data_IF_116142618545
#
_entry.id   IF_116142618545
#
_cell.length_a   1.000
_cell.length_b   1.000
_cell.length_c   1.000
_cell.angle_alpha   90.00
_cell.angle_beta   90.00
_cell.angle_gamma   90.00
#
_symmetry.space_group_name_H-M   'P 1'
#
loop_
_entity.id
_entity.type
_entity.pdbx_description
1 polymer ?
#
# COMPACT_ATOMS: atom_id res chain seq x y z
N UNK A 1 -13.13 84.35 -9.96
CA UNK A 1 -13.40 82.99 -10.23
C UNK A 1 -12.16 81.99 -9.13
N UNK A 2 -13.43 81.13 -8.72
CA UNK A 2 -13.41 80.39 -7.50
C UNK A 2 -12.79 79.01 -7.97
N UNK A 3 -12.27 78.25 -7.74
CA UNK A 3 -11.58 77.06 -7.96
C UNK A 3 -12.76 75.51 -6.83
N UNK A 4 -13.34 75.58 -7.22
CA UNK A 4 -13.97 74.44 -6.44
C UNK A 4 -13.71 73.54 -5.83
N UNK A 5 -13.26 72.62 -5.02
CA UNK A 5 -12.42 71.61 -4.01
C UNK A 5 -12.82 69.78 -4.67
N UNK A 6 -11.57 69.27 -5.38
CA UNK A 6 -11.85 68.36 -5.49
C UNK A 6 -12.17 67.57 -4.72
N UNK A 7 -13.46 67.75 -4.03
CA UNK A 7 -13.98 66.16 -2.96
C UNK A 7 -14.14 64.71 -3.95
N UNK A 8 -14.44 65.20 -5.08
CA UNK A 8 -14.71 63.46 -5.63
C UNK A 8 -13.41 62.29 -5.74
N UNK A 9 -12.28 62.72 -5.79
CA UNK A 9 -11.08 62.19 -6.03
C UNK A 9 -10.60 61.24 -4.57
N UNK A 10 -10.95 61.62 -3.36
CA UNK A 10 -10.61 60.79 -2.03
C UNK A 10 -11.63 59.71 -1.79
N UNK A 11 -13.04 59.90 -1.82
CA UNK A 11 -14.02 59.18 -2.01
C UNK A 11 -13.78 58.30 -2.76
N UNK A 12 -13.61 58.24 -4.00
CA UNK A 12 -13.09 57.11 -5.27
C UNK A 12 -11.85 56.32 -5.18
N UNK A 13 -10.69 56.66 -4.28
CA UNK A 13 -9.36 56.02 -3.68
C UNK A 13 -9.69 55.41 -2.43
N UNK A 14 -10.78 55.39 -1.62
CA UNK A 14 -10.79 54.67 -0.45
C UNK A 14 -11.57 53.88 -0.50
N UNK A 15 -12.78 53.69 -1.92
CA UNK A 15 -13.32 52.88 -2.37
C UNK A 15 -12.78 51.69 -2.97
N UNK A 16 -12.08 51.99 -4.14
CA UNK A 16 -10.42 51.22 -4.93
C UNK A 16 -10.04 50.39 -3.77
N UNK A 17 -9.42 51.35 -2.93
CA UNK A 17 -8.82 50.55 -1.73
C UNK A 17 -9.22 49.27 -0.93
N UNK A 18 -10.48 49.55 -0.47
CA UNK A 18 -11.48 48.56 0.06
C UNK A 18 -11.41 47.54 -0.65
N UNK A 19 -12.07 47.77 -1.61
CA UNK A 19 -12.53 46.96 -3.18
C UNK A 19 -11.27 46.06 -3.82
N UNK A 20 -9.91 46.46 -3.49
CA UNK A 20 -8.56 45.52 -3.59
C UNK A 20 -8.50 45.21 -2.62
N UNK A 21 -8.79 45.45 -1.19
CA UNK A 21 -8.56 44.76 0.26
C UNK A 21 -9.37 43.97 0.59
N UNK A 22 -11.08 43.86 -0.24
CA UNK A 22 -11.86 42.82 0.25
C UNK A 22 -11.61 41.73 -1.24
N UNK A 23 -10.62 41.58 -2.77
CA UNK A 23 -10.64 41.15 -3.48
C UNK A 23 -9.37 40.67 -2.79
N UNK A 24 -7.96 40.77 -1.84
CA UNK A 24 -7.26 39.96 -1.78
C UNK A 24 -7.57 39.21 -0.37
N UNK A 25 -8.71 39.63 -0.09
CA UNK A 25 -9.26 38.75 1.53
C UNK A 25 -9.97 37.66 0.92
N UNK A 26 -10.47 37.68 -0.49
CA UNK A 26 -11.03 36.78 -1.09
C UNK A 26 -10.45 35.30 -1.91
N UNK A 27 -8.94 36.12 -2.14
CA UNK A 27 -8.18 35.34 -3.35
C UNK A 27 -7.57 34.42 -1.94
N UNK A 28 -7.02 34.64 -0.70
CA UNK A 28 -6.65 34.16 0.73
C UNK A 28 -7.83 33.01 1.22
N UNK A 29 -9.05 32.83 1.30
CA UNK A 29 -10.00 31.71 1.21
C UNK A 29 -10.54 30.56 0.39
N UNK A 30 -9.30 29.90 -0.36
CA UNK A 30 -9.54 28.57 -0.80
C UNK A 30 -8.92 27.91 0.00
N UNK A 31 -10.05 27.13 0.64
CA UNK A 31 -9.83 26.13 1.69
C UNK A 31 -8.68 24.97 1.02
N UNK A 32 -7.37 24.80 1.84
CA UNK A 32 -6.79 23.38 1.48
C UNK A 32 -7.04 22.45 0.92
N UNK A 33 -6.82 22.11 -0.58
CA UNK A 33 -7.17 20.98 -1.33
C UNK A 33 -7.40 19.61 -0.28
N UNK A 34 -8.41 18.93 -0.52
CA UNK A 34 -8.50 17.36 0.42
C UNK A 34 -7.04 16.92 0.14
N UNK A 35 -6.48 15.95 0.28
CA UNK A 35 -5.40 15.17 0.43
C UNK A 35 -5.48 13.72 0.15
N UNK A 36 -5.47 13.13 -0.83
CA UNK A 36 -6.42 11.98 -1.85
C UNK A 36 -5.26 11.15 -1.51
N UNK A 37 -6.21 10.14 -0.60
CA UNK A 37 -5.07 9.23 -0.25
C UNK A 37 -5.51 7.69 -0.76
N UNK A 38 -5.08 7.09 -1.26
CA UNK A 38 -5.02 5.62 -2.20
C UNK A 38 -4.60 4.24 -1.29
N UNK A 39 -5.46 3.31 -2.03
CA UNK A 39 -5.12 1.58 -1.63
C UNK A 39 -5.07 0.97 -2.57
N UNK A 40 -4.58 -0.20 -2.63
CA UNK A 40 -4.30 -1.24 -3.64
C UNK A 40 -5.23 -1.90 -2.58
N UNK A 41 -5.99 -3.01 -3.92
CA UNK A 41 -7.46 -3.80 -3.68
C UNK A 41 -6.92 -5.24 -2.47
N UNK A 42 -6.63 -4.96 -1.34
CA UNK A 42 -6.84 -5.79 -0.37
C UNK A 42 -6.51 -5.33 1.00
N UNK A 43 -7.45 -6.27 1.79
CA UNK A 43 -7.53 -5.77 3.51
C UNK A 43 -6.10 -4.76 3.82
N UNK A 44 -4.96 -5.49 4.00
CA UNK A 44 -4.13 -4.72 4.55
C UNK A 44 -3.61 -3.13 3.99
N UNK A 45 -3.86 -3.04 2.58
CA UNK A 45 -3.26 -1.96 1.72
C UNK A 45 -4.97 -0.71 2.71
N UNK A 46 -5.92 -1.03 1.95
CA UNK A 46 -6.96 -0.52 2.74
C UNK A 46 -7.05 0.33 3.79
N UNK A 47 -6.63 -0.53 4.92
CA UNK A 47 -6.08 -0.71 6.62
C UNK A 47 -5.01 0.69 6.68
N UNK A 48 -3.95 0.42 6.03
CA UNK A 48 -3.06 1.28 5.90
C UNK A 48 -3.38 2.71 5.02
N UNK A 49 -4.14 2.63 4.56
CA UNK A 49 -4.90 3.59 3.27
C UNK A 49 -5.79 4.48 4.37
N UNK A 50 -6.58 3.46 5.40
CA UNK A 50 -7.50 4.24 6.51
C UNK A 50 -6.96 4.84 7.55
N UNK A 51 -5.68 3.89 8.22
CA UNK A 51 -4.76 4.38 9.16
C UNK A 51 -4.27 5.63 8.85
N UNK A 52 -3.45 5.81 7.80
CA UNK A 52 -3.25 7.68 7.70
C UNK A 52 -4.22 8.34 7.25
N UNK A 53 -5.12 8.44 7.03
CA UNK A 53 -6.16 9.02 6.58
C UNK A 53 -6.84 9.47 8.03
N UNK A 54 -7.00 9.05 8.97
CA UNK A 54 -7.60 9.20 10.11
C UNK A 54 -6.38 9.68 10.81
N UNK A 55 -5.66 9.92 10.95
CA UNK A 55 -3.91 10.58 11.60
C UNK A 55 -4.22 11.51 10.71
N UNK A 56 -4.99 12.10 9.30
CA UNK A 56 -4.64 13.32 8.65
C UNK A 56 -5.66 14.54 9.34
N UNK A 57 -6.98 13.29 9.54
CA UNK A 57 -7.96 13.95 9.95
C UNK A 57 -8.09 14.51 11.45
N UNK A 58 -7.05 13.74 11.93
CA UNK A 58 -7.01 14.15 13.53
C UNK A 58 -6.23 15.22 13.84
N UNK A 59 -5.26 15.78 12.57
CA UNK A 59 -4.24 17.05 12.90
C UNK A 59 -5.83 18.46 11.83
N UNK A 60 -6.41 17.92 11.51
CA UNK A 60 -7.67 19.00 10.74
C UNK A 60 -7.56 19.32 9.29
N UNK A 61 -6.57 18.16 8.70
CA UNK A 61 -6.76 17.34 7.42
C UNK A 61 -7.67 17.13 6.66
N UNK A 62 -8.26 17.93 5.64
CA UNK A 62 -9.05 17.36 4.92
C UNK A 62 -8.95 16.16 3.71
N UNK A 63 -9.07 14.66 3.83
CA UNK A 63 -9.13 13.70 3.33
C UNK A 63 -10.02 13.27 2.15
N UNK A 64 -9.26 12.56 1.29
CA UNK A 64 -10.44 12.18 0.21
C UNK A 64 -10.00 10.60 0.05
N UNK A 65 -10.79 9.99 -0.05
CA UNK A 65 -10.83 8.45 -0.01
C UNK A 65 -10.32 7.87 -1.15
N UNK A 66 -9.47 7.04 -1.71
CA UNK A 66 -9.44 6.54 -3.05
C UNK A 66 -8.64 4.88 -2.70
N UNK A 67 -9.83 4.22 -1.79
CA UNK A 67 -9.09 3.29 -1.29
C UNK A 67 -9.76 2.18 -2.12
N UNK A 68 -9.50 0.98 -2.49
CA UNK A 68 -9.68 -0.03 -3.64
C UNK A 68 -9.56 0.06 -4.73
N UNK A 69 -8.59 0.75 -5.02
CA UNK A 69 -8.75 1.18 -6.90
C UNK A 69 -7.95 0.21 -7.55
N UNK A 70 -7.48 -0.87 -7.27
CA UNK A 70 -7.09 -1.73 -7.75
C UNK A 70 -5.63 -2.53 -7.27
N UNK A 71 -4.90 -3.02 -8.51
CA UNK A 71 -3.70 -3.54 -8.08
C UNK A 71 -2.33 -2.15 -8.16
N UNK A 72 -0.94 -2.96 -7.81
CA UNK A 72 0.21 -2.23 -7.74
C UNK A 72 0.02 -1.14 -9.08
N UNK A 73 -0.04 -1.64 -10.39
CA UNK A 73 0.22 -0.72 -11.87
C UNK A 73 -1.23 0.15 -11.98
N UNK A 74 -2.17 0.18 -10.97
CA UNK A 74 -3.03 1.17 -11.28
C UNK A 74 -3.00 2.25 -10.19
N UNK A 75 -2.47 1.54 -8.89
CA UNK A 75 -2.27 2.96 -8.07
C UNK A 75 -0.95 3.79 -8.35
N UNK A 76 0.13 3.16 -8.83
CA UNK A 76 1.25 3.56 -9.93
C UNK A 76 0.84 5.01 -10.47
N UNK A 77 0.06 4.28 -11.51
CA UNK A 77 -0.30 5.59 -12.58
C UNK A 77 -1.03 6.53 -12.13
N UNK A 78 -1.75 6.20 -11.11
CA UNK A 78 -2.93 6.81 -10.41
C UNK A 78 -2.10 8.20 -9.75
N UNK A 79 -0.96 7.42 -9.11
CA UNK A 79 -0.34 8.87 -8.70
C UNK A 79 0.85 9.63 -9.19
N UNK A 80 1.35 9.10 -10.22
CA UNK A 80 2.16 9.55 -11.58
C UNK A 80 1.38 10.43 -12.31
N UNK A 81 -0.14 10.41 -12.32
CA UNK A 81 -0.94 11.04 -13.07
C UNK A 81 -1.39 12.08 -12.42
N UNK A 82 -1.62 12.01 -10.74
CA UNK A 82 -1.35 13.38 -9.82
C UNK A 82 -2.85 12.93 -9.10
N UNK A 83 -3.56 11.50 -9.57
CA UNK A 83 -4.67 11.31 -8.97
C UNK A 83 -4.53 11.23 -7.52
N UNK A 84 -3.78 10.84 -7.37
CA UNK A 84 -3.48 10.38 -5.84
C UNK A 84 -2.25 11.35 -5.41
N UNK A 85 -2.46 11.41 -3.81
CA UNK A 85 -1.32 11.96 -3.29
C UNK A 85 -0.91 11.42 -2.67
N UNK A 86 -1.00 10.07 -2.25
CA UNK A 86 -0.17 9.35 -1.22
C UNK A 86 -0.84 8.09 -1.27
N UNK A 87 0.03 6.92 -1.33
CA UNK A 87 -0.82 5.21 -1.21
C UNK A 87 0.41 4.40 -0.47
N UNK A 88 0.10 3.58 0.18
CA UNK A 88 0.74 2.71 1.29
C UNK A 88 1.66 1.28 -0.26
N UNK A 89 2.89 1.27 -0.14
CA UNK A 89 3.36 0.73 -1.36
C UNK A 89 4.55 -0.27 -0.79
N UNK A 90 5.07 -1.72 -1.41
CA UNK A 90 6.44 -2.32 -0.99
C UNK A 90 7.36 -2.24 -1.54
N UNK A 91 8.30 -2.16 -1.20
CA UNK A 91 9.46 -1.80 -1.99
C UNK A 91 10.19 -2.72 -2.68
N UNK A 92 9.74 -4.18 -2.43
CA UNK A 92 10.16 -5.58 -3.57
C UNK A 92 8.87 -5.25 -4.88
N UNK A 93 8.27 -4.84 -4.44
CA UNK A 93 7.27 -4.87 -5.30
C UNK A 93 7.63 -3.51 -6.75
N UNK A 94 7.73 -3.06 -5.61
CA UNK A 94 8.11 -1.34 -6.61
C UNK A 94 9.66 -1.89 -7.60
N UNK A 95 10.34 -2.61 -6.90
CA UNK A 95 11.84 -2.78 -7.18
C UNK A 95 11.18 -3.18 -8.58
N UNK A 96 10.80 -4.60 -8.44
CA UNK A 96 10.36 -5.86 -9.73
C UNK A 96 9.49 -5.37 -10.59
N UNK A 97 8.22 -5.22 -9.85
CA UNK A 97 6.68 -4.86 -10.84
C UNK A 97 7.50 -3.54 -11.77
N UNK A 98 7.37 -2.31 -11.08
CA UNK A 98 7.29 -0.77 -11.71
C UNK A 98 9.28 -0.76 -12.27
N UNK A 99 10.20 -1.10 -11.50
CA UNK A 99 11.48 -1.08 -12.25
C UNK A 99 11.73 -1.60 -12.71
N UNK A 100 11.06 -2.96 -12.95
CA UNK A 100 11.77 -4.09 -13.64
C UNK A 100 13.32 -4.28 -13.41
N UNK A 101 13.37 -4.68 -12.47
CA UNK A 101 14.94 -4.88 -11.59
C UNK A 101 14.64 -6.19 -11.08
N UNK A 102 15.91 -6.84 -11.38
CA UNK A 102 15.92 -8.51 -10.82
C UNK A 102 16.16 -8.49 -9.65
N UNK A 103 15.30 -9.61 -8.81
CA UNK A 103 15.24 -9.34 -7.22
C UNK A 103 16.89 -9.66 -6.61
N UNK A 104 16.46 -8.82 -5.47
CA UNK A 104 17.94 -8.80 -5.14
C UNK A 104 17.51 -9.30 -3.23
N UNK A 105 18.05 -9.55 -2.61
CA UNK A 105 18.14 -9.55 -1.13
C UNK A 105 18.32 -8.71 -0.25
N UNK A 106 19.16 -7.50 -0.37
CA UNK A 106 19.48 -6.73 0.09
C UNK A 106 18.32 -5.38 0.65
N UNK A 107 17.87 -5.58 1.99
CA UNK A 107 16.82 -4.40 1.83
C UNK A 107 17.32 -3.00 1.69
N UNK A 108 18.58 -2.65 2.03
CA UNK A 108 19.08 -0.85 1.92
C UNK A 108 19.55 -1.21 0.37
N UNK A 109 20.13 -1.85 -0.03
CA UNK A 109 20.08 -1.54 -1.87
C UNK A 109 18.36 -1.43 -2.56
N UNK A 110 17.39 -2.13 -2.09
CA UNK A 110 16.16 -1.98 -2.40
C UNK A 110 16.08 -1.08 -2.84
N UNK A 111 15.32 -0.76 -1.10
CA UNK A 111 15.28 0.96 -0.67
C UNK A 111 15.80 1.98 -1.32
N UNK A 112 17.11 1.92 -1.44
CA UNK A 112 18.19 3.12 -2.00
C UNK A 112 17.27 2.81 -3.36
N UNK A 113 17.35 2.27 -4.18
CA UNK A 113 16.89 2.40 -5.86
C UNK A 113 15.58 2.35 -5.85
N UNK A 114 14.77 1.93 -4.99
CA UNK A 114 13.52 2.71 -5.31
C UNK A 114 13.23 4.15 -5.16
N UNK A 115 13.78 4.42 -4.25
CA UNK A 115 14.06 5.76 -3.80
C UNK A 115 14.64 6.78 -4.63
N UNK A 116 15.33 5.99 -5.01
CA UNK A 116 16.40 7.16 -6.32
C UNK A 116 15.54 7.48 -7.72
N UNK A 117 14.97 6.08 -7.85
CA UNK A 117 14.24 6.18 -9.19
C UNK A 117 13.31 6.85 -9.23
N UNK A 118 12.23 6.31 -7.96
CA UNK A 118 10.84 7.26 -7.73
C UNK A 118 10.88 8.63 -7.87
N UNK A 119 12.09 9.29 -7.13
CA UNK A 119 12.94 10.09 -7.15
C UNK A 119 12.85 11.30 -8.27
N UNK A 120 13.86 10.49 -9.25
CA UNK A 120 14.02 11.03 -10.41
C UNK A 120 13.04 11.22 -11.26
N UNK A 121 12.49 10.01 -11.86
CA UNK A 121 11.53 9.79 -12.85
C UNK A 121 10.22 10.44 -12.86
N UNK A 122 9.40 10.34 -11.76
CA UNK A 122 8.30 10.57 -11.14
C UNK A 122 7.75 11.74 -10.03
N UNK A 123 8.91 12.42 -9.66
CA UNK A 123 9.12 12.79 -8.71
C UNK A 123 8.01 12.66 -7.24
N UNK A 124 8.40 11.52 -7.22
CA UNK A 124 7.53 10.54 -5.55
C UNK A 124 8.70 10.64 -4.72
N UNK A 125 8.45 10.47 -3.44
CA UNK A 125 9.21 10.32 -2.01
C UNK A 125 8.91 8.65 -1.98
N UNK A 126 9.70 7.88 -1.11
CA UNK A 126 9.59 6.96 -0.13
C UNK A 126 9.64 7.40 1.34
N UNK A 127 7.98 7.73 2.01
CA UNK A 127 8.27 7.49 3.17
C UNK A 127 9.46 6.73 4.35
N UNK A 128 9.69 6.87 5.38
CA UNK A 128 10.68 5.93 5.90
C UNK A 128 9.57 4.73 6.56
N UNK A 129 10.09 3.36 6.71
CA UNK A 129 9.33 2.21 6.37
C UNK A 129 8.58 2.27 7.72
N UNK A 130 7.31 1.61 7.97
CA UNK A 130 6.29 1.40 8.42
C UNK A 130 6.91 0.40 9.66
N UNK A 131 7.86 -0.36 9.57
CA UNK A 131 8.15 -1.35 10.48
C UNK A 131 8.02 -3.30 10.38
N UNK A 132 7.10 -2.87 8.95
CA UNK A 132 7.13 -4.63 8.98
C UNK A 132 7.68 -4.90 7.26
N UNK A 133 7.59 -5.89 6.49
CA UNK A 133 7.77 -6.48 5.04
C UNK A 133 6.37 -7.28 5.13
N UNK A 134 5.95 -7.36 3.92
CA UNK A 134 4.57 -8.28 3.51
C UNK A 134 5.48 -9.07 2.23
N UNK A 135 5.90 -10.21 2.38
CA UNK A 135 6.86 -11.12 1.58
C UNK A 135 5.21 -11.66 0.68
N UNK A 136 4.97 -12.42 -0.81
CA UNK A 136 4.64 -13.37 -1.16
C UNK A 136 4.80 -14.88 -0.36
N UNK A 137 3.54 -15.14 0.34
CA UNK A 137 3.89 -16.48 0.83
C UNK A 137 2.88 -17.46 -0.23
N UNK A 138 3.37 -18.74 -0.23
CA UNK A 138 2.66 -20.28 -0.60
C UNK A 138 1.90 -21.11 0.39
N UNK A 139 1.35 -21.12 0.13
CA UNK A 139 0.56 -21.57 1.33
C UNK A 139 -0.84 -23.04 1.40
N UNK A 140 -0.38 -24.04 1.42
CA UNK A 140 -1.26 -25.32 1.59
C UNK A 140 -1.86 -25.48 3.01
N UNK A 141 -2.69 -27.06 2.78
CA UNK A 141 -3.06 -27.12 3.67
C UNK A 141 -2.63 -28.22 4.44
N UNK A 142 -3.08 -28.06 5.73
CA UNK A 142 -2.11 -28.98 7.07
C UNK A 142 -1.89 -30.34 6.53
N UNK A 143 -3.10 -31.27 6.14
CA UNK A 143 -3.03 -32.53 5.90
C UNK A 143 -1.96 -32.17 4.71
N UNK A 144 -2.35 -31.62 3.40
CA UNK A 144 -1.31 -31.70 2.32
C UNK A 144 -0.12 -31.64 3.00
N UNK A 145 0.15 -30.86 3.77
CA UNK A 145 1.82 -30.79 3.97
C UNK A 145 2.50 -31.57 4.66
N UNK A 146 1.69 -32.37 5.67
CA UNK A 146 1.83 -33.51 6.52
C UNK A 146 1.71 -34.75 5.31
N UNK A 147 1.04 -34.97 5.03
CA UNK A 147 0.99 -36.31 3.47
C UNK A 147 2.09 -35.66 2.43
N UNK A 148 2.11 -34.71 2.10
CA UNK A 148 3.38 -34.69 1.16
C UNK A 148 4.98 -34.34 1.64
N UNK A 149 5.35 -34.07 3.01
CA UNK A 149 6.04 -33.75 3.54
C UNK A 149 6.76 -32.86 2.81
N UNK A 150 5.54 -31.02 3.01
CA UNK A 150 6.11 -30.04 2.42
C UNK A 150 6.22 -28.97 4.00
N UNK A 151 7.57 -28.32 3.80
CA UNK A 151 8.00 -27.36 4.38
C UNK A 151 8.66 -26.24 3.80
N UNK A 152 9.15 -26.21 2.53
CA UNK A 152 9.84 -25.49 1.65
C UNK A 152 9.03 -25.17 0.30
N UNK A 153 9.47 -24.22 -0.49
CA UNK A 153 9.27 -23.89 -1.83
C UNK A 153 9.95 -25.44 -2.61
N UNK A 154 10.91 -25.68 -2.16
CA UNK A 154 12.04 -26.59 -2.81
C UNK A 154 11.20 -28.00 -3.11
N UNK A 155 10.55 -28.27 -1.55
CA UNK A 155 9.67 -29.56 -1.46
C UNK A 155 8.64 -29.74 -2.37
N UNK A 156 7.23 -28.33 -2.26
CA UNK A 156 7.01 -28.46 -3.36
C UNK A 156 6.86 -28.34 -4.95
N UNK A 157 8.42 -27.93 -5.06
CA UNK A 157 8.75 -28.44 -6.60
C UNK A 157 8.78 -29.74 -7.14
N UNK A 158 9.49 -30.46 -6.18
CA UNK A 158 9.81 -31.54 -5.84
C UNK A 158 8.13 -32.86 -5.83
N UNK A 159 7.56 -32.30 -5.06
CA UNK A 159 6.79 -33.42 -4.64
C UNK A 159 5.13 -32.86 -4.76
N UNK A 160 4.90 -31.77 -5.39
CA UNK A 160 3.42 -30.89 -5.32
C UNK A 160 3.03 -30.71 -7.16
N UNK A 161 3.77 -31.03 -7.95
CA UNK A 161 3.56 -31.14 -9.45
C UNK A 161 1.78 -31.56 -9.66
N UNK A 162 1.31 -32.21 -8.60
CA UNK A 162 -0.02 -32.88 -8.99
C UNK A 162 -1.35 -31.54 -8.36
N UNK A 163 -0.71 -31.13 -7.21
CA UNK A 163 -1.36 -29.84 -6.52
C UNK A 163 -1.77 -29.25 -7.59
N UNK A 164 -3.34 -28.63 -7.15
CA UNK A 164 -3.88 -27.94 -7.92
C UNK A 164 -3.27 -26.33 -7.40
N UNK A 165 -2.85 -25.50 -8.56
CA UNK A 165 -2.68 -23.68 -7.70
C UNK A 165 -3.67 -22.70 -8.39
N UNK A 166 -3.77 -22.30 -7.04
CA UNK A 166 -4.57 -21.06 -7.39
C UNK A 166 -3.80 -19.64 -6.88
N UNK A 167 -3.97 -18.64 -7.78
CA UNK A 167 -3.33 -17.68 -7.62
C UNK A 167 -3.90 -16.55 -7.94
N UNK A 168 -3.55 -15.26 -7.24
CA UNK A 168 -3.76 -13.96 -7.67
C UNK A 168 -3.39 -13.45 -9.14
N UNK A 169 -4.33 -12.47 -9.96
CA UNK A 169 -3.76 -12.32 -11.00
C UNK A 169 -2.47 -11.44 -11.45
N UNK A 170 -1.92 -10.53 -10.31
CA UNK A 170 -0.85 -10.20 -10.40
C UNK A 170 0.57 -10.86 -10.14
N UNK A 171 0.16 -12.03 -8.95
CA UNK A 171 0.96 -13.24 -8.83
C UNK A 171 1.64 -14.22 -10.77
N UNK A 172 0.35 -13.98 -11.11
CA UNK A 172 0.14 -14.99 -12.51
C UNK A 172 1.21 -14.36 -13.58
N UNK A 173 1.45 -12.81 -13.42
CA UNK A 173 1.46 -11.98 -14.63
C UNK A 173 2.90 -11.07 -14.31
N UNK A 174 3.25 -10.78 -12.62
CA UNK A 174 4.67 -9.92 -12.90
C UNK A 174 5.82 -11.32 -12.55
N UNK A 175 6.94 -10.63 -12.89
CA UNK A 175 8.35 -10.98 -13.24
C UNK A 175 8.87 -12.03 -11.51
N UNK A 176 8.62 -10.94 -10.66
CA UNK A 176 8.70 -11.46 -9.43
C UNK A 176 7.44 -12.54 -8.35
N UNK A 177 6.86 -12.88 -9.02
CA UNK A 177 5.21 -13.30 -9.42
C UNK A 177 5.93 -14.88 -9.07
N UNK A 178 4.64 -15.91 -10.01
CA UNK A 178 4.88 -17.31 -10.30
C UNK A 178 5.79 -17.55 -11.60
N UNK A 179 5.30 -16.85 -12.71
CA UNK A 179 6.53 -17.04 -14.23
C UNK A 179 7.98 -16.91 -13.28
N UNK A 180 8.77 -16.38 -12.58
CA UNK A 180 9.53 -16.07 -11.81
C UNK A 180 9.96 -17.42 -10.85
N UNK A 181 9.58 -17.37 -9.89
CA UNK A 181 9.70 -18.48 -8.93
C UNK A 181 9.48 -19.61 -9.14
N UNK A 182 8.66 -20.01 -10.65
CA UNK A 182 8.24 -21.39 -11.35
C UNK A 182 10.25 -21.60 -12.15
N UNK A 183 10.60 -20.57 -12.81
CA UNK A 183 12.43 -20.54 -13.38
C UNK A 183 12.90 -21.30 -12.31
N UNK A 184 12.84 -20.47 -10.77
CA UNK A 184 14.12 -19.86 -10.08
C UNK A 184 14.17 -21.65 -8.90
N UNK A 185 13.03 -21.74 -8.72
CA UNK A 185 12.55 -23.20 -8.30
C UNK A 185 12.52 -24.45 -8.92
N UNK A 186 12.48 -24.42 -10.42
CA UNK A 186 11.85 -25.70 -11.04
C UNK A 186 10.71 -25.97 -10.41
N UNK A 187 9.54 -25.22 -10.82
CA UNK A 187 8.54 -25.35 -10.11
C UNK A 187 7.31 -25.67 -10.98
N UNK A 188 6.63 -26.67 -11.15
CA UNK A 188 5.36 -26.75 -12.64
C UNK A 188 4.40 -27.23 -12.15
N UNK A 189 3.63 -27.04 -12.50
CA UNK A 189 2.47 -27.87 -11.72
C UNK A 189 1.69 -28.78 -12.72
N UNK A 190 1.02 -29.53 -13.00
CA UNK A 190 0.26 -30.62 -14.23
C UNK A 190 -1.01 -29.13 -14.77
N UNK A 191 -1.65 -29.10 -13.56
CA UNK A 191 -2.75 -27.69 -14.25
C UNK A 191 -2.58 -26.60 -14.33
N UNK A 192 -2.70 -25.56 -15.20
CA UNK A 192 -2.63 -23.99 -15.16
C UNK A 192 -2.94 -23.73 -14.09
N UNK A 193 -2.34 -22.36 -13.73
CA UNK A 193 -3.08 -21.82 -12.34
C UNK A 193 -4.41 -21.20 -12.66
N UNK A 194 -5.25 -21.64 -11.29
CA UNK A 194 -6.49 -20.76 -11.61
C UNK A 194 -6.71 -19.67 -11.03
N UNK A 195 -6.75 -18.74 -11.72
CA UNK A 195 -6.69 -17.19 -11.45
C UNK A 195 -7.90 -16.79 -10.85
N UNK A 196 -7.81 -16.00 -9.67
CA UNK A 196 -8.77 -15.41 -9.05
C UNK A 196 -8.59 -14.07 -8.15
N UNK A 197 -9.59 -13.40 -7.42
CA UNK A 197 -9.40 -12.38 -6.77
C UNK A 197 -8.78 -12.67 -5.21
N UNK A 198 -8.01 -11.90 -4.47
CA UNK A 198 -6.81 -11.97 -3.47
C UNK A 198 -8.40 -12.83 -2.46
N UNK A 199 -9.18 -12.01 -2.21
CA UNK A 199 -10.22 -12.60 -1.00
C UNK A 199 -10.61 -13.60 -1.41
N UNK A 200 -10.51 -14.31 -2.56
CA UNK A 200 -11.02 -16.09 -3.11
C UNK A 200 -9.77 -17.18 -2.63
N UNK A 201 -8.50 -16.82 -2.64
CA UNK A 201 -7.84 -17.90 -2.77
C UNK A 201 -8.00 -18.29 -0.99
N UNK A 202 -7.91 -18.14 0.02
CA UNK A 202 -8.20 -19.15 1.17
C UNK A 202 -9.68 -19.33 1.46
N UNK A 203 -10.79 -19.42 0.89
CA UNK A 203 -12.00 -19.55 1.10
C UNK A 203 -11.63 -21.13 0.02
N UNK A 204 -10.90 -20.48 -1.76
CA UNK A 204 -10.84 -22.09 -2.23
C UNK A 204 -9.54 -22.92 -2.06
N UNK A 205 -8.72 -22.25 -0.78
CA UNK A 205 -7.75 -23.31 -0.28
C UNK A 205 -8.84 -24.40 0.66
N UNK A 206 -9.45 -23.76 1.24
CA UNK A 206 -10.21 -24.57 2.45
C UNK A 206 -11.16 -25.37 2.11
N UNK A 207 -11.62 -24.97 1.23
CA UNK A 207 -13.18 -25.79 0.06
C UNK A 207 -12.21 -26.74 -0.87
N UNK A 208 -11.09 -26.83 -0.64
CA UNK A 208 -10.21 -27.71 -2.05
C UNK A 208 -10.84 -27.78 -3.50
N UNK A 209 -10.89 -26.77 -3.64
CA UNK A 209 -10.89 -26.16 -5.11
C UNK A 209 -9.97 -26.06 -5.28
N UNK A 210 -8.58 -25.33 -4.41
CA UNK A 210 -6.95 -25.56 -5.14
C UNK A 210 -6.53 -26.10 -3.92
N UNK A 211 -5.33 -26.41 -4.29
CA UNK A 211 -4.51 -27.38 -2.70
C UNK A 211 -3.16 -26.46 -2.76
N UNK A 212 -2.89 -25.07 -3.32
CA UNK A 212 -1.69 -24.09 -3.13
C UNK A 212 -1.82 -23.13 -3.63
N UNK A 213 -2.66 -21.71 -2.74
CA UNK A 213 -2.25 -20.89 -2.86
C UNK A 213 -0.95 -19.87 -2.22
N UNK A 214 -1.13 -18.65 -3.25
CA UNK A 214 0.31 -17.55 -2.99
C UNK A 214 -0.43 -16.89 -2.40
N UNK A 215 -0.48 -16.65 -0.84
CA UNK A 215 -1.28 -15.03 -0.40
C UNK A 215 0.17 -14.14 0.12
N UNK A 216 -0.37 -13.44 0.98
CA UNK A 216 0.83 -12.59 1.53
C UNK A 216 1.38 -13.04 3.40
N UNK A 217 2.54 -12.65 3.34
CA UNK A 217 2.73 -12.94 4.96
C UNK A 217 2.13 -12.79 5.90
N UNK A 218 1.63 -11.51 5.92
CA UNK A 218 0.70 -10.73 6.57
C UNK A 218 -0.79 -11.06 7.12
N UNK A 219 -1.16 -12.33 6.03
CA UNK A 219 -2.68 -12.37 5.53
C UNK A 219 -2.96 -13.00 7.05
N UNK A 220 -4.10 -12.23 7.74
CA UNK A 220 -4.45 -13.12 8.45
C UNK A 220 -5.85 -14.36 8.72
N UNK A 221 -5.67 -14.76 7.58
CA UNK A 221 -6.68 -15.79 6.93
C UNK A 221 -5.88 -17.05 7.05
N UNK A 222 -4.56 -16.85 7.05
CA UNK A 222 -3.33 -17.89 6.83
C UNK A 222 -3.83 -18.64 7.95
N UNK A 223 -3.66 -18.49 9.59
CA UNK A 223 -3.68 -19.00 10.70
C UNK A 223 -5.54 -19.31 10.96
N UNK A 224 -6.70 -18.69 10.40
CA UNK A 224 -7.91 -19.14 10.56
C UNK A 224 -8.15 -20.39 9.88
N UNK A 225 -7.09 -20.39 8.63
CA UNK A 225 -7.55 -22.09 8.25
C UNK A 225 -6.12 -23.10 8.17
N UNK A 226 -5.53 -22.89 9.33
CA UNK A 226 -4.42 -23.24 9.57
C UNK A 226 -3.49 -23.86 8.71
N UNK A 227 -3.59 -22.58 7.98
CA UNK A 227 -2.65 -23.33 6.55
C UNK A 227 -0.94 -23.47 7.26
N UNK A 228 -0.15 -23.79 6.54
CA UNK A 228 1.03 -24.15 6.45
C UNK A 228 1.64 -22.95 5.01
N UNK A 229 2.17 -22.04 5.87
CA UNK A 229 3.14 -21.40 4.67
C UNK A 229 4.62 -21.80 4.47
N UNK A 230 4.91 -22.14 3.18
CA UNK A 230 5.89 -22.59 3.03
C UNK A 230 7.44 -22.04 2.83
N UNK A 231 8.72 -22.08 3.64
CA UNK A 231 9.70 -21.58 3.34
C UNK A 231 10.32 -21.16 2.15
N UNK A 232 10.62 -19.91 1.36
CA UNK A 232 11.29 -19.19 0.59
C UNK A 232 12.93 -20.22 1.00
N UNK A 233 13.29 -21.07 0.72
CA UNK A 233 14.59 -21.48 1.21
C UNK A 233 15.80 -21.30 0.35
N UNK A 234 15.12 -20.71 -0.84
CA UNK A 234 16.11 -20.08 -2.12
C UNK A 234 16.57 -18.83 -1.53
N UNK A 235 15.74 -17.97 -1.00
CA UNK A 235 15.47 -16.07 -0.78
C UNK A 235 15.39 -16.17 -1.78
N UNK A 236 14.34 -16.05 -3.11
CA UNK A 236 14.25 -16.07 -4.14
C UNK A 236 13.16 -14.13 -4.10
N UNK A 237 12.18 -14.48 -2.99
CA UNK A 237 11.69 -13.02 -2.98
C UNK A 237 12.58 -12.18 -2.49
N UNK A 238 12.49 -10.79 -3.27
CA UNK A 238 13.21 -9.84 -2.32
C UNK A 238 12.51 -9.05 -1.00
N UNK A 239 13.16 -8.06 -0.14
CA UNK A 239 12.68 -7.52 0.82
C UNK A 239 10.95 -6.86 0.58
N UNK A 240 10.24 -6.80 0.79
CA UNK A 240 8.84 -6.10 0.49
C UNK A 240 8.68 -5.09 2.05
N UNK A 241 9.75 -4.05 1.86
CA UNK A 241 9.53 -3.50 3.46
C UNK A 241 7.79 -2.29 3.22
N UNK A 242 7.45 -2.48 3.71
CA UNK A 242 5.74 -1.23 3.68
C UNK A 242 5.98 0.17 3.77
N UNK A 243 5.95 0.91 2.91
CA UNK A 243 6.38 2.72 3.21
C UNK A 243 5.56 2.99 2.89
N UNK A 244 5.10 4.54 2.70
CA UNK A 244 4.08 5.28 1.84
C UNK A 244 4.76 5.48 0.89
N UNK A 245 4.26 5.71 -0.79
CA UNK A 245 5.04 6.52 -1.47
C UNK A 245 4.59 7.89 -1.82
N UNK A 246 4.64 9.05 -1.66
CA UNK A 246 4.01 10.50 -1.58
C UNK A 246 4.48 11.01 -2.49
N UNK A 247 3.88 12.16 -3.45
CA UNK A 247 3.97 13.45 -4.29
C UNK A 247 4.88 14.22 -3.49
N UNK A 248 6.32 14.47 -4.24
CA UNK A 248 7.19 14.80 -3.66
C UNK A 248 6.75 16.87 -3.31
N UNK A 249 5.35 17.45 -4.38
CA UNK A 249 4.90 18.48 -3.90
C UNK A 249 4.10 18.36 -2.52
N UNK A 250 3.26 17.40 -2.38
CA UNK A 250 2.77 17.32 -1.06
C UNK A 250 3.94 16.71 0.17
N UNK A 251 4.97 16.28 -0.27
CA UNK A 251 6.12 16.12 0.78
C UNK A 251 6.56 17.28 1.09
N UNK A 252 6.72 17.96 -0.16
CA UNK A 252 8.09 19.54 0.16
C UNK A 252 6.83 20.62 1.26
N UNK A 253 5.16 20.72 0.34
CA UNK A 253 4.09 22.18 0.60
C UNK A 253 3.85 21.52 1.71
N UNK A 254 3.89 20.39 2.37
CA UNK A 254 2.47 19.97 3.61
C UNK A 254 3.31 19.05 4.89
N UNK A 255 3.99 19.59 5.59
CA UNK A 255 5.21 19.58 6.22
C UNK A 255 3.92 18.80 7.36
N UNK A 256 3.05 18.68 7.45
CA UNK A 256 1.63 18.04 8.40
C UNK A 256 1.36 16.58 8.16
N UNK A 257 1.60 16.39 7.04
CA UNK A 257 1.81 14.91 6.39
C UNK A 257 2.97 14.20 6.28
N UNK A 258 4.02 14.78 5.49
CA UNK A 258 5.35 14.31 6.34
C UNK A 258 5.27 13.98 7.59
N UNK A 259 5.18 14.49 8.69
CA UNK A 259 5.28 14.51 10.42
C UNK A 259 4.32 13.43 10.48
N UNK A 260 3.56 13.22 10.23
CA UNK A 260 2.51 11.90 10.41
C UNK A 260 3.08 10.95 10.23
N UNK A 261 3.42 10.36 8.37
CA UNK A 261 3.83 9.22 8.38
C UNK A 261 5.82 9.12 8.77
N UNK A 262 6.32 9.99 9.21
CA UNK A 262 7.55 10.09 10.20
C UNK A 262 7.06 9.71 11.30
N UNK A 263 6.21 9.69 11.49
CA UNK A 263 5.12 9.36 13.08
C UNK A 263 4.90 7.86 13.15
N UNK A 264 4.52 7.22 12.31
CA UNK A 264 3.98 5.92 11.53
C UNK A 264 5.29 5.28 11.64
N UNK A 265 6.67 5.55 11.05
CA UNK A 265 8.04 5.14 11.01
C UNK A 265 7.79 3.62 12.28
N UNK A 266 8.36 2.66 11.78
CA UNK A 266 8.96 1.44 12.76
C UNK A 266 7.82 0.97 13.71
N UNK A 267 6.57 1.52 13.49
CA UNK A 267 5.27 1.50 14.53
C UNK A 267 4.74 0.30 14.33
N UNK A 268 4.83 -0.08 12.85
CA UNK A 268 3.77 -1.51 12.70
C UNK A 268 4.86 -2.65 12.91
N UNK A 269 4.61 -3.73 13.51
CA UNK A 269 5.16 -5.30 12.60
C UNK A 269 4.22 -6.13 12.35
N UNK A 270 4.74 -7.21 11.72
CA UNK A 270 4.16 -8.23 11.37
C UNK A 270 2.86 -8.84 12.05
N UNK A 271 3.48 -9.51 13.16
CA UNK A 271 2.30 -10.06 14.16
C UNK A 271 1.29 -9.24 14.45
N UNK A 272 1.36 -7.97 14.17
CA UNK A 272 0.30 -7.03 14.82
C UNK A 272 -0.33 -6.70 13.21
N UNK A 273 0.51 -6.66 12.19
CA UNK A 273 -0.63 -7.01 10.79
C UNK A 273 -1.53 -7.83 10.95
N UNK A 274 -0.96 -8.88 11.03
CA UNK A 274 -1.53 -10.32 11.01
C UNK A 274 -2.99 -10.44 11.92
N UNK A 275 -2.36 -10.16 12.76
CA UNK A 275 -3.95 -9.45 13.75
C UNK A 275 -4.91 -8.49 13.46
N UNK A 276 -4.65 -7.40 12.93
CA UNK A 276 -5.64 -6.44 12.52
C UNK A 276 -5.90 -7.04 11.08
N UNK A 277 -5.13 -7.55 10.32
CA UNK A 277 -5.62 -8.43 8.61
C UNK A 277 -7.03 -9.03 9.12
N UNK A 278 -6.55 -10.08 10.13
CA UNK A 278 -7.44 -10.82 10.51
C UNK A 278 -8.92 -10.29 11.37
N UNK A 279 -9.11 -9.16 11.77
CA UNK A 279 -9.97 -8.69 12.50
C UNK A 279 -11.10 -8.43 11.18
N UNK A 280 -10.13 -7.73 9.58
CA UNK A 280 -11.10 -7.64 8.78
C UNK A 280 -11.33 -8.63 8.04
N UNK A 281 -10.44 -9.79 7.51
CA UNK A 281 -10.94 -11.12 6.79
C UNK A 281 -11.53 -11.82 7.35
N UNK A 282 -11.51 -12.51 8.69
CA UNK A 282 -11.84 -13.26 9.46
C UNK A 282 -13.43 -12.46 10.22
N UNK A 283 -13.06 -11.86 10.84
CA UNK A 283 -13.97 -10.88 12.09
C UNK A 283 -15.04 -9.64 10.83
N UNK A 284 -14.94 -9.52 9.88
CA UNK A 284 -15.68 -8.51 8.99
C UNK A 284 -15.67 -7.59 9.26
N UNK A 285 -14.77 -7.31 10.16
CA UNK A 285 -14.86 -5.32 10.90
C UNK A 285 -14.53 -4.62 9.88
N UNK A 286 -15.02 -3.56 10.31
CA UNK A 286 -14.97 -2.47 8.93
C UNK A 286 -13.85 -1.86 9.04
N UNK A 287 -12.83 -1.42 8.05
CA UNK A 287 -11.71 -1.03 7.90
C UNK A 287 -11.25 0.38 8.83
N UNK A 288 -12.38 1.24 8.75
CA UNK A 288 -12.08 2.63 9.63
C UNK A 288 -12.11 2.12 11.29
N UNK A 289 -13.13 1.24 11.81
CA UNK A 289 -12.83 0.88 13.14
C UNK A 289 -11.48 0.01 13.25
N UNK A 290 -11.28 -0.68 12.83
CA UNK A 290 -9.83 -1.27 12.93
C UNK A 290 -8.50 -0.40 12.92
N UNK A 291 -8.49 0.76 11.67
CA UNK A 291 -7.67 1.50 11.70
C UNK A 291 -7.77 2.39 13.06
N UNK A 292 -8.57 2.90 13.65
CA UNK A 292 -8.85 3.60 14.80
C UNK A 292 -8.15 3.02 16.35
N UNK A 293 -8.59 1.51 16.07
CA UNK A 293 -7.71 0.83 17.12
C UNK A 293 -6.26 0.53 16.92
N UNK A 294 -5.40 0.68 15.73
CA UNK A 294 -4.31 0.84 15.33
C UNK A 294 -3.85 1.91 15.59
N UNK A 295 -4.55 2.88 15.25
CA UNK A 295 -4.47 4.56 15.92
C UNK A 295 -3.74 4.32 17.63
N UNK A 296 -4.67 3.97 18.46
CA UNK A 296 -4.36 3.96 19.25
C UNK A 296 -3.43 3.13 20.07
N UNK A 297 -3.40 2.25 19.43
CA UNK A 297 -2.65 0.95 20.12
C UNK A 297 -1.01 0.99 19.85
N UNK A 298 -0.62 2.20 18.25
CA UNK A 298 0.67 2.80 18.44
C UNK A 298 0.33 4.10 19.11
N UNK A 299 -0.25 4.34 19.73
CA UNK A 299 -0.07 5.83 20.88
C UNK A 299 0.06 7.05 20.15
N UNK A 300 -0.82 6.67 18.80
CA UNK A 300 -0.63 7.75 17.86
C UNK A 300 -2.26 8.40 18.13
N UNK A 301 -2.54 10.04 18.73
CA UNK A 301 -3.62 10.42 18.81
C UNK A 301 -4.56 10.25 17.56
N UNK A 302 -5.61 9.79 17.89
CA UNK A 302 -6.89 9.81 16.77
C UNK A 302 -7.39 11.18 16.41
#
# INVERSE_FOLDING_TARGET
MGRAPLVGDFAMRRALLLLAALLVAAACSSKPRAIRVGSKNFSEQVLLGEVVAQALEARGLRVDRKLNLGGTFVCHQAIVAGELDLYPEYTGTAFTAILKEKPVSDPAVVRRRVSEEYASRWKLVWAPPLGFENTFALVVRPDDAARLRLATISDLAARGSNLRPGFGYEFVERADGYPGLARAYGLSFRERPVEMDLGLLYPALASRRVDVVAGNSTDGLIAAIGGVVLADDRRYFPPYEAAFVVRGAVWRDRPEVRQILEGLAGRLDAARMRRWNAQLDKDKKRPEDVARDVLREIGSKP
#
